data_IF_855618360849
#
_entry.id   IF_855618360849
#
_cell.length_a   1.000
_cell.length_b   1.000
_cell.length_c   1.000
_cell.angle_alpha   90.00
_cell.angle_beta   90.00
_cell.angle_gamma   90.00
#
_symmetry.space_group_name_H-M   'P 1'
#
loop_
_entity.id
_entity.type
_entity.pdbx_description
1 polymer ?
#
# COMPACT_ATOMS: atom_id res chain seq x y z
N UNK A 1 14.67 -24.63 -6.52
CA UNK A 1 13.85 -24.42 -5.46
C UNK A 1 12.84 -22.84 -5.84
N UNK A 2 12.27 -22.80 -6.60
CA UNK A 2 11.44 -21.85 -7.21
C UNK A 2 10.79 -21.25 -5.41
N UNK A 3 11.33 -20.44 -4.47
CA UNK A 3 10.10 -19.79 -3.34
C UNK A 3 8.65 -19.52 -4.25
N UNK A 4 7.96 -20.09 -3.51
CA UNK A 4 6.67 -20.57 -3.84
C UNK A 4 6.41 -18.59 -3.66
N UNK A 5 6.03 -17.98 -4.65
CA UNK A 5 5.22 -16.68 -4.41
C UNK A 5 3.97 -16.81 -3.30
N UNK A 6 4.09 -16.83 -2.17
CA UNK A 6 2.80 -16.07 -1.31
C UNK A 6 2.46 -14.81 -2.11
N UNK A 7 0.95 -15.20 -1.73
CA UNK A 7 0.24 -14.02 -2.93
C UNK A 7 -0.08 -13.02 -2.30
N UNK A 8 0.23 -11.56 -2.82
CA UNK A 8 0.22 -10.16 -2.18
C UNK A 8 -1.09 -10.15 -1.75
N UNK A 9 -1.32 -9.20 -0.32
CA UNK A 9 -2.54 -8.92 0.33
C UNK A 9 -3.61 -8.53 -1.34
N UNK A 10 -3.22 -7.66 -2.12
CA UNK A 10 -4.19 -7.20 -2.56
C UNK A 10 -4.84 -7.87 -4.20
N UNK A 11 -3.84 -9.41 -3.97
CA UNK A 11 -4.21 -10.37 -4.88
C UNK A 11 -4.65 -11.44 -4.62
N UNK A 12 -4.50 -11.62 -3.03
CA UNK A 12 -5.10 -12.91 -2.05
C UNK A 12 -6.72 -12.32 -1.86
N UNK A 13 -7.24 -10.94 -2.01
CA UNK A 13 -8.35 -10.26 -1.92
C UNK A 13 -9.15 -9.87 -2.99
N UNK A 14 -8.15 -10.46 -4.45
CA UNK A 14 -8.75 -10.17 -5.58
C UNK A 14 -9.15 -8.45 -5.76
N UNK A 15 -8.26 -7.46 -5.39
CA UNK A 15 -7.88 -6.35 -5.43
C UNK A 15 -7.16 -6.12 -6.75
N UNK A 16 -7.56 -5.47 -7.85
CA UNK A 16 -7.22 -5.18 -9.11
C UNK A 16 -6.70 -3.66 -9.11
N UNK A 17 -7.39 -2.87 -8.31
CA UNK A 17 -7.13 -1.58 -8.53
C UNK A 17 -6.72 -0.87 -7.21
N UNK A 18 -6.15 0.22 -6.77
CA UNK A 18 -5.56 1.05 -5.56
C UNK A 18 -6.23 2.39 -5.96
N UNK A 19 -7.52 2.61 -5.44
CA UNK A 19 -7.96 3.89 -5.43
C UNK A 19 -7.32 4.99 -4.24
N UNK A 20 -7.08 6.09 -4.38
CA UNK A 20 -6.15 6.85 -3.78
C UNK A 20 -7.58 7.29 -2.86
N UNK A 21 -8.60 7.34 -2.82
CA UNK A 21 -9.88 7.54 -1.96
C UNK A 21 -9.66 6.83 -1.33
N UNK A 22 -9.69 5.69 -1.17
CA UNK A 22 -9.95 4.33 -0.23
C UNK A 22 -8.95 4.63 0.85
N UNK A 23 -8.87 5.92 1.59
CA UNK A 23 -7.87 5.74 3.11
C UNK A 23 -7.81 4.96 3.63
N UNK A 24 -8.71 4.33 4.01
CA UNK A 24 -8.80 3.18 5.14
C UNK A 24 -8.14 1.90 5.02
N UNK A 25 -7.93 1.47 3.28
CA UNK A 25 -6.65 0.40 2.62
C UNK A 25 -5.60 1.11 2.88
N UNK A 26 -5.63 2.25 2.31
CA UNK A 26 -4.15 2.63 2.57
C UNK A 26 -3.52 3.03 3.57
N UNK A 27 -4.45 3.26 4.41
CA UNK A 27 -3.94 3.59 6.27
C UNK A 27 -3.55 1.84 6.39
N UNK A 28 -4.20 1.39 5.87
CA UNK A 28 -3.61 -0.06 6.76
C UNK A 28 -1.95 -0.29 6.37
N UNK A 29 -1.28 0.18 5.25
CA UNK A 29 -0.05 0.14 4.78
C UNK A 29 0.95 1.01 4.79
N UNK A 30 0.37 1.82 6.02
CA UNK A 30 1.44 3.29 6.68
C UNK A 30 1.72 2.50 7.92
N UNK A 31 2.91 2.94 8.48
CA UNK A 31 3.65 2.52 9.66
C UNK A 31 2.67 4.05 9.94
N UNK A 32 3.15 3.84 12.13
CA UNK A 32 2.73 5.34 12.76
C UNK A 32 3.05 6.51 12.19
N UNK A 33 4.54 6.38 12.20
CA UNK A 33 5.23 7.98 11.49
C UNK A 33 4.68 8.43 10.21
N UNK A 34 3.82 7.83 9.26
CA UNK A 34 2.88 7.96 8.37
C UNK A 34 3.78 8.11 7.20
N UNK A 35 4.76 6.99 7.30
CA UNK A 35 5.83 6.68 5.83
C UNK A 35 5.01 4.99 5.30
N UNK A 36 5.25 5.23 3.95
CA UNK A 36 5.21 3.85 3.55
C UNK A 36 5.67 2.55 3.85
N UNK A 37 4.89 1.19 4.03
CA UNK A 37 5.25 0.26 4.92
C UNK A 37 5.91 -0.36 3.53
N UNK A 38 7.28 -0.95 3.92
CA UNK A 38 8.34 -1.83 3.40
C UNK A 38 7.61 -3.11 2.41
N UNK A 39 8.33 -3.77 1.23
CA UNK A 39 7.95 -4.95 0.78
C UNK A 39 8.11 -6.74 2.10
N UNK A 40 8.58 -6.40 2.90
CA UNK A 40 8.87 -7.33 3.96
C UNK A 40 7.59 -7.50 5.02
N UNK A 41 6.76 -6.12 5.60
CA UNK A 41 6.03 -5.72 6.10
C UNK A 41 4.59 -6.30 5.53
N UNK A 42 4.52 -5.68 3.94
CA UNK A 42 3.29 -5.35 3.08
C UNK A 42 2.89 -6.98 2.76
N UNK A 43 3.77 -7.81 2.17
CA UNK A 43 4.18 -8.61 1.49
C UNK A 43 3.53 -8.72 0.04
N UNK A 44 3.62 -7.76 -0.39
CA UNK A 44 2.90 -6.97 -1.65
C UNK A 44 3.77 -7.46 -2.93
N UNK A 45 3.20 -7.69 -3.81
CA UNK A 45 4.28 -7.80 -4.99
C UNK A 45 4.77 -6.40 -5.72
N UNK A 46 6.16 -6.69 -6.51
CA UNK A 46 6.34 -5.46 -6.86
C UNK A 46 5.06 -4.35 -7.82
N UNK A 47 4.83 -4.86 -8.29
CA UNK A 47 3.30 -4.67 -9.10
C UNK A 47 2.28 -3.58 -7.97
N UNK A 48 1.85 -4.65 -7.08
CA UNK A 48 1.04 -3.99 -5.99
C UNK A 48 1.28 -3.02 -5.04
N UNK A 49 2.81 -3.37 -5.26
CA UNK A 49 3.60 -1.82 -4.22
C UNK A 49 3.48 -0.59 -4.85
N UNK A 50 3.74 -0.44 -5.95
CA UNK A 50 3.97 0.45 -7.38
C UNK A 50 2.71 1.52 -7.19
N UNK A 51 1.28 0.28 -7.19
CA UNK A 51 0.41 0.79 -7.56
C UNK A 51 -0.24 0.86 -5.89
N UNK A 52 0.15 1.14 -4.74
CA UNK A 52 0.04 1.35 -3.56
C UNK A 52 0.27 2.49 -3.09
N UNK A 53 1.80 2.87 -3.56
CA UNK A 53 2.45 3.75 -3.39
C UNK A 53 1.92 4.66 -4.40
N UNK A 54 1.50 5.02 -5.45
CA UNK A 54 0.88 5.66 -6.51
C UNK A 54 -0.59 6.24 -5.47
N UNK A 55 -1.14 5.51 -5.28
CA UNK A 55 -2.10 5.95 -4.59
C UNK A 55 -1.42 6.85 -3.47
N UNK A 56 -1.32 6.20 -2.48
CA UNK A 56 -0.69 6.86 -1.34
C UNK A 56 -0.15 8.36 -1.91
N UNK A 57 0.41 8.72 -2.78
CA UNK A 57 1.19 9.62 -3.07
C UNK A 57 -0.24 10.73 -3.40
N UNK A 58 -0.98 10.27 -4.33
CA UNK A 58 -1.75 11.10 -4.91
C UNK A 58 -3.34 11.23 -3.37
N UNK A 59 -3.03 10.32 -2.43
CA UNK A 59 -4.15 10.77 -1.42
C UNK A 59 -3.32 11.65 -0.31
N UNK A 60 -2.28 11.94 -0.26
CA UNK A 60 -1.06 12.90 0.44
C UNK A 60 -1.46 14.20 -0.27
N UNK A 61 -1.19 14.43 -1.65
CA UNK A 61 -1.46 15.35 -1.99
C UNK A 61 -3.00 16.03 -2.35
N UNK A 62 -3.67 15.33 -2.40
CA UNK A 62 -5.62 15.55 -2.06
C UNK A 62 -5.42 16.24 -0.47
N UNK A 63 -4.86 15.76 0.51
CA UNK A 63 -4.88 15.57 2.04
C UNK A 63 -5.81 15.00 2.34
N UNK A 64 -5.83 13.97 1.82
CA UNK A 64 -6.48 12.46 2.52
C UNK A 64 -5.49 11.72 3.54
N UNK A 65 -4.48 11.83 3.10
CA UNK A 65 -3.38 11.32 4.34
C UNK A 65 -1.97 12.15 4.51
N UNK A 66 -1.63 12.10 5.66
CA UNK A 66 -0.77 12.64 6.02
C UNK A 66 0.83 12.67 5.45
N UNK A 67 1.47 13.18 5.47
CA UNK A 67 3.08 12.85 5.09
C UNK A 67 4.12 12.25 6.28
N UNK A 68 4.00 13.19 7.13
CA UNK A 68 4.38 12.61 8.27
C UNK A 68 3.26 12.58 9.52
N UNK A 69 3.19 11.85 10.45
CA UNK A 69 2.36 11.77 11.82
C UNK A 69 3.26 11.62 12.94
N UNK A 70 2.55 11.97 13.82
CA UNK A 70 3.38 12.48 15.31
C UNK A 70 2.93 10.96 16.11
#
# INVERSE_FOLDING_TARGET
MTMKKEQGYLSANNIRYVDYKDVDLLRMFLAPNGQVMGKKRTNLSAKEQRMLALAVKRARFMGLLPYIAA
#
